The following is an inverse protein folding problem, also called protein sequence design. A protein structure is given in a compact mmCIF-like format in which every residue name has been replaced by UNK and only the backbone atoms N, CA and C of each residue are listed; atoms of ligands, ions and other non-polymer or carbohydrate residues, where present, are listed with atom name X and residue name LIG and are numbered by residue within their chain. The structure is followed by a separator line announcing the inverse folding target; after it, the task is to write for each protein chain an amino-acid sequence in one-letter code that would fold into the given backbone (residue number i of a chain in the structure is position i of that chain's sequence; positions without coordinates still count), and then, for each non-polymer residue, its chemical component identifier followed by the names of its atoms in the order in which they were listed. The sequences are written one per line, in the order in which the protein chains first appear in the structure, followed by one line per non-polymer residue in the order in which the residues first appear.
data_IF_741309606955
#
_entry.id   IF_741309606955
#
_cell.length_a   1.000
_cell.length_b   1.000
_cell.length_c   1.000
_cell.angle_alpha   90.00
_cell.angle_beta   90.00
_cell.angle_gamma   90.00
#
_symmetry.space_group_name_H-M   'P 1'
#
loop_
_entity.id
_entity.type
_entity.pdbx_description
1 polymer ?
#
# COMPACT_ATOMS: atom_id res chain seq x y z
N UNK A 1 12.14 16.52 -4.06
CA UNK A 1 13.56 16.45 -3.29
C UNK A 1 13.62 18.00 -3.08
N UNK A 2 14.21 17.95 -1.63
CA UNK A 2 14.62 19.27 -1.12
C UNK A 2 15.73 19.54 -1.43
N UNK A 3 15.58 20.99 -2.23
CA UNK A 3 16.38 21.96 -3.20
C UNK A 3 17.33 22.39 -1.84
N UNK A 4 18.68 22.68 -2.03
CA UNK A 4 19.08 23.51 -1.00
C UNK A 4 18.80 24.66 -0.84
N UNK A 5 17.89 25.17 0.10
CA UNK A 5 17.47 27.13 0.08
C UNK A 5 19.67 27.14 0.07
N UNK A 6 19.56 28.06 -1.27
CA UNK A 6 21.40 28.42 -1.03
C UNK A 6 21.51 30.01 -0.03
N UNK A 7 20.01 30.63 0.29
CA UNK A 7 20.51 31.44 1.05
C UNK A 7 19.56 31.58 2.46
N UNK A 8 19.75 31.80 3.93
CA UNK A 8 18.65 31.58 4.89
C UNK A 8 17.37 32.49 4.73
N UNK A 9 16.68 32.21 4.47
CA UNK A 9 15.30 32.78 4.42
C UNK A 9 15.05 33.26 6.01
N UNK A 10 14.97 34.60 5.94
CA UNK A 10 14.23 35.12 6.85
C UNK A 10 13.13 35.00 7.43
N UNK A 11 12.25 35.72 8.70
CA UNK A 11 11.19 35.47 8.75
C UNK A 11 10.05 36.01 7.27
N UNK A 12 10.49 37.20 6.97
CA UNK A 12 9.51 38.21 6.21
C UNK A 12 9.82 37.48 4.92
N UNK A 13 10.98 36.64 3.95
CA UNK A 13 10.79 35.99 3.10
C UNK A 13 10.57 34.72 2.99
N UNK A 14 9.77 34.68 4.23
CA UNK A 14 8.99 33.29 4.58
C UNK A 14 7.73 33.37 4.64
N UNK A 15 7.36 34.40 4.66
CA UNK A 15 5.59 35.36 4.99
C UNK A 15 5.27 35.52 3.48
N UNK A 16 3.92 35.20 3.52
CA UNK A 16 3.06 35.46 2.50
C UNK A 16 1.72 36.33 2.98
N UNK A 17 1.31 37.09 2.27
CA UNK A 17 0.40 37.97 3.08
C UNK A 17 -0.97 37.19 2.21
N UNK A 18 -1.85 36.94 2.93
CA UNK A 18 -2.96 36.72 3.09
C UNK A 18 -3.71 37.43 1.29
N UNK A 19 -3.48 38.71 1.09
CA UNK A 19 -3.99 39.11 0.22
C UNK A 19 -3.35 39.16 -1.44
N UNK A 20 -2.29 38.21 -1.19
CA UNK A 20 -1.19 37.61 -2.61
C UNK A 20 -1.29 36.16 -2.49
N UNK A 21 -2.16 35.65 -1.52
CA UNK A 21 -2.54 34.04 -1.68
C UNK A 21 -3.37 33.93 -3.26
N UNK A 22 -3.07 32.99 -3.74
CA UNK A 22 -4.06 32.46 -4.92
C UNK A 22 -4.88 31.03 -4.65
N UNK A 23 -5.88 31.16 -4.87
CA UNK A 23 -6.04 29.42 -5.28
C UNK A 23 -6.55 29.00 -6.55
N UNK A 24 -6.01 28.15 -6.66
CA UNK A 24 -6.39 26.72 -5.83
C UNK A 24 -4.50 26.34 -5.28
N UNK A 25 -3.33 27.61 -5.80
CA UNK A 25 -2.04 27.52 -5.60
C UNK A 25 -1.85 28.15 -4.58
N UNK A 26 -2.06 28.28 -3.01
CA UNK A 26 -1.99 29.90 -2.46
C UNK A 26 -0.61 29.85 -2.53
N UNK A 27 0.79 29.28 -2.51
CA UNK A 27 1.99 29.47 -2.37
C UNK A 27 2.81 29.17 -3.49
N UNK A 28 4.21 30.06 -3.90
CA UNK A 28 4.67 30.27 -5.20
C UNK A 28 4.70 28.29 -5.64
N UNK A 29 4.96 28.27 -6.60
CA UNK A 29 5.38 26.84 -7.52
C UNK A 29 7.16 26.75 -7.10
N UNK A 30 7.12 25.66 -6.01
CA UNK A 30 7.83 25.03 -5.46
C UNK A 30 7.71 24.38 -3.98
N UNK A 31 6.80 24.21 -3.40
CA UNK A 31 5.75 24.08 -2.62
C UNK A 31 5.13 22.69 -3.31
N UNK A 32 5.81 21.77 -3.59
CA UNK A 32 4.61 20.92 -4.35
C UNK A 32 3.67 20.51 -3.18
N UNK A 33 2.40 20.85 -3.85
CA UNK A 33 1.11 19.86 -3.32
C UNK A 33 1.36 18.58 -2.94
N UNK A 34 1.74 18.14 -1.62
CA UNK A 34 1.77 16.91 -1.31
C UNK A 34 0.09 16.27 -1.18
N UNK A 35 -0.50 15.92 -1.82
CA UNK A 35 -1.69 15.20 -1.87
C UNK A 35 -1.65 14.84 -1.04
N UNK A 36 -2.49 14.34 0.59
CA UNK A 36 -2.72 13.07 1.15
C UNK A 36 -2.30 11.99 0.75
N UNK A 37 -3.03 11.70 -0.41
CA UNK A 37 -2.69 10.53 -1.27
C UNK A 37 -1.16 10.04 -1.91
N UNK A 38 -0.66 11.11 -1.62
CA UNK A 38 0.64 11.02 -2.09
C UNK A 38 1.85 10.77 -0.76
N UNK A 39 1.51 10.33 0.29
CA UNK A 39 2.93 9.93 1.15
C UNK A 39 2.13 8.65 1.36
N UNK A 40 3.11 8.19 2.42
CA UNK A 40 3.35 6.90 3.18
C UNK A 40 1.98 5.96 3.47
N UNK A 41 1.16 6.92 3.71
CA UNK A 41 0.17 6.53 3.87
C UNK A 41 -1.14 6.36 2.91
N UNK A 42 -0.88 6.51 2.14
CA UNK A 42 -1.51 5.80 0.72
C UNK A 42 -1.22 4.35 0.50
N UNK A 43 -0.44 3.80 1.35
CA UNK A 43 -0.33 2.07 0.94
C UNK A 43 -1.51 1.75 1.78
N UNK A 44 -2.13 1.90 3.09
CA UNK A 44 -3.08 1.21 3.56
C UNK A 44 -4.20 1.88 3.06
N UNK A 45 -4.89 2.84 2.10
CA UNK A 45 -5.51 2.98 1.02
C UNK A 45 -5.75 1.21 -0.32
N UNK A 46 -4.20 1.70 -0.25
CA UNK A 46 -4.26 1.20 -1.79
C UNK A 46 -4.20 -0.34 -1.50
N UNK A 47 -3.50 -1.00 -0.03
CA UNK A 47 -3.31 -2.14 0.22
C UNK A 47 -5.42 -2.88 0.22
N UNK A 48 -6.24 -1.87 0.89
CA UNK A 48 -7.61 -2.14 1.33
C UNK A 48 -8.09 -2.44 -0.13
N UNK A 49 -8.21 -2.23 -1.28
CA UNK A 49 -8.71 -2.23 -2.65
C UNK A 49 -8.19 -3.87 -3.24
N UNK A 50 -7.46 -4.58 -2.20
CA UNK A 50 -7.53 -5.59 -2.62
C UNK A 50 -8.79 -6.72 -1.70
N UNK A 51 -9.51 -7.10 -2.34
CA UNK A 51 -10.65 -8.19 -1.59
C UNK A 51 -10.54 -9.27 -1.23
N UNK A 52 -11.14 -9.73 -0.02
CA UNK A 52 -10.55 -10.92 1.21
C UNK A 52 -8.94 -10.71 1.52
N UNK A 53 -8.58 -9.69 1.59
CA UNK A 53 -7.12 -9.63 1.94
C UNK A 53 -6.49 -9.08 3.39
N UNK A 54 -5.49 -9.67 3.92
CA UNK A 54 -4.96 -8.63 5.07
C UNK A 54 -3.73 -8.34 5.18
N UNK A 55 -3.43 -6.98 5.90
CA UNK A 55 -2.90 -6.27 5.92
C UNK A 55 -1.71 -6.35 7.23
N UNK A 56 -0.98 -6.89 6.84
CA UNK A 56 0.41 -7.68 8.17
C UNK A 56 1.22 -6.71 8.00
N UNK A 57 1.76 -5.85 8.93
CA UNK A 57 2.77 -4.65 9.25
C UNK A 57 3.69 -5.35 10.30
N UNK A 58 4.99 -5.49 9.68
CA UNK A 58 5.82 -6.12 10.75
C UNK A 58 7.20 -4.98 10.75
N UNK A 59 6.88 -4.53 12.27
CA UNK A 59 7.46 -3.07 12.59
C UNK A 59 7.53 -2.66 13.46
N UNK A 60 8.36 -1.41 14.41
CA UNK A 60 8.35 -1.09 15.70
C UNK A 60 7.37 -0.56 15.92
N UNK A 61 6.40 -0.03 17.29
CA UNK A 61 5.12 0.21 17.55
C UNK A 61 5.15 2.14 17.24
N UNK A 62 6.28 2.44 17.02
CA UNK A 62 6.23 3.84 16.66
C UNK A 62 5.86 4.17 14.83
N UNK A 63 5.97 2.68 13.76
CA UNK A 63 5.75 2.56 13.09
C UNK A 63 4.23 2.66 12.84
N UNK A 64 3.60 1.75 12.89
CA UNK A 64 2.00 1.38 13.06
C UNK A 64 1.19 1.97 13.59
N UNK A 65 1.86 3.51 13.95
CA UNK A 65 0.63 4.69 14.62
C UNK A 65 -0.08 5.36 13.52
N UNK A 66 0.05 5.65 12.24
CA UNK A 66 -0.20 6.03 11.23
C UNK A 66 -1.19 4.67 10.60
N UNK A 67 -0.72 3.97 10.53
CA UNK A 67 -1.75 3.11 9.92
C UNK A 67 -2.56 2.51 10.78
N UNK A 68 -2.36 2.42 12.21
CA UNK A 68 -3.89 2.11 12.99
C UNK A 68 -5.02 3.09 13.29
N UNK A 69 -4.82 4.59 13.15
CA UNK A 69 -5.17 5.45 12.88
C UNK A 69 -6.41 5.49 11.57
N UNK A 70 -5.45 5.14 10.71
CA UNK A 70 -5.77 5.08 8.79
C UNK A 70 -7.10 4.15 9.09
N UNK A 71 -6.84 2.78 9.41
CA UNK A 71 -7.54 1.47 10.01
C UNK A 71 -8.72 2.01 10.56
N UNK A 72 -8.77 2.97 11.68
CA UNK A 72 -9.88 3.27 12.43
C UNK A 72 -11.05 4.11 11.82
N UNK A 73 -10.14 5.28 11.16
CA UNK A 73 -10.70 5.72 10.33
C UNK A 73 -12.00 5.59 9.24
N UNK A 74 -11.22 4.36 8.75
CA UNK A 74 -11.66 3.76 7.68
C UNK A 74 -12.89 2.38 7.97
N UNK A 75 -13.23 2.32 9.24
CA UNK A 75 -13.74 1.38 10.65
C UNK A 75 -13.30 0.09 9.51
N UNK A 76 -12.23 -0.38 9.44
CA UNK A 76 -11.45 -1.49 8.95
C UNK A 76 -10.18 -2.41 9.46
N UNK A 77 -10.26 -2.20 10.86
CA UNK A 77 -9.05 -2.68 11.82
C UNK A 77 -9.08 -4.21 11.39
N UNK A 78 -10.34 -4.76 11.65
CA UNK A 78 -10.74 -6.22 11.73
C UNK A 78 -9.50 -6.60 10.41
N UNK A 79 -9.10 -5.79 9.31
CA UNK A 79 -8.24 -6.34 8.22
C UNK A 79 -6.55 -6.26 8.32
N UNK A 80 -6.59 -5.67 9.28
CA UNK A 80 -5.13 -5.37 10.08
C UNK A 80 -4.76 -6.29 11.09
N UNK A 81 -3.15 -6.18 11.06
CA UNK A 81 -2.46 -7.09 11.91
C UNK A 81 -1.00 -6.66 12.14
N UNK A 82 -0.54 -6.78 13.30
CA UNK A 82 1.04 -6.10 14.01
C UNK A 82 1.34 -7.15 14.39
N UNK A 83 3.08 -7.01 13.91
CA UNK A 83 3.88 -8.30 14.50
C UNK A 83 4.89 -6.97 14.99
N UNK A 84 4.86 -6.69 16.35
CA UNK A 84 6.30 -5.48 16.85
C UNK A 84 7.35 -6.64 16.78
N UNK A 85 7.62 -5.75 16.25
CA UNK A 85 9.90 -5.56 16.29
C UNK A 85 10.10 -4.59 17.75
N UNK A 86 10.97 -5.06 18.72
CA UNK A 86 11.45 -4.76 19.63
C UNK A 86 12.74 -4.51 19.13
N UNK A 87 13.57 -4.14 20.04
CA UNK A 87 14.78 -3.51 20.72
C UNK A 87 15.52 -4.83 20.88
N UNK A 88 15.64 -5.63 21.00
CA UNK A 88 16.21 -7.11 21.42
C UNK A 88 16.19 -7.70 20.47
N UNK A 89 14.80 -7.68 19.81
CA UNK A 89 15.05 -8.50 18.42
C UNK A 89 15.93 -8.08 17.57
N UNK A 90 16.48 -6.95 17.20
CA UNK A 90 17.32 -6.25 16.26
C UNK A 90 18.52 -6.82 17.08
N UNK A 91 18.58 -6.54 18.38
CA UNK A 91 20.27 -7.24 18.77
C UNK A 91 20.51 -8.26 18.69
N UNK A 92 19.55 -9.21 18.95
CA UNK A 92 19.71 -10.59 18.67
C UNK A 92 19.59 -11.27 17.09
N UNK A 93 19.51 -10.45 16.07
CA UNK A 93 19.86 -10.72 14.20
C UNK A 93 18.66 -11.67 14.20
N UNK A 94 17.50 -11.91 14.99
CA UNK A 94 16.35 -12.93 14.57
C UNK A 94 15.24 -12.29 13.77
N UNK A 95 15.89 -10.85 13.25
CA UNK A 95 14.11 -10.71 12.36
C UNK A 95 13.77 -11.00 11.33
N UNK A 96 14.63 -12.24 10.98
CA UNK A 96 13.59 -13.14 9.80
C UNK A 96 12.80 -13.89 10.55
N UNK A 97 13.08 -14.60 11.67
CA UNK A 97 12.27 -15.86 12.37
C UNK A 97 11.15 -14.71 13.40
N UNK A 98 11.14 -13.54 13.67
CA UNK A 98 9.84 -12.79 14.50
C UNK A 98 9.41 -12.53 13.41
N UNK A 99 9.65 -12.35 12.03
CA UNK A 99 8.53 -11.94 10.95
C UNK A 99 7.91 -13.09 11.10
N UNK A 100 8.27 -14.62 10.27
CA UNK A 100 7.87 -15.66 9.92
C UNK A 100 6.98 -16.09 11.26
N UNK A 101 7.10 -16.18 12.37
CA UNK A 101 6.89 -16.51 13.46
C UNK A 101 5.52 -15.68 13.92
N UNK A 102 6.23 -14.44 13.81
CA UNK A 102 4.57 -12.91 14.30
C UNK A 102 3.59 -13.11 13.26
N UNK A 103 3.62 -12.90 11.94
CA UNK A 103 3.05 -13.79 11.01
C UNK A 103 2.32 -14.90 10.81
N UNK A 104 2.97 -15.70 11.21
CA UNK A 104 2.52 -17.28 11.24
C UNK A 104 1.37 -17.37 12.58
N UNK A 105 2.07 -16.69 13.61
CA UNK A 105 1.06 -16.64 14.81
C UNK A 105 -0.48 -15.77 14.45
N UNK A 106 -0.28 -14.85 14.20
CA UNK A 106 -1.29 -14.05 13.62
C UNK A 106 -2.50 -14.69 12.72
N UNK A 107 -1.59 -15.39 11.63
CA UNK A 107 -2.59 -16.44 10.84
C UNK A 107 -3.50 -17.47 11.42
N UNK A 108 -2.56 -18.28 12.40
CA UNK A 108 -3.30 -19.13 13.10
C UNK A 108 -4.51 -18.61 14.38
N UNK A 109 -4.62 -17.70 14.23
CA UNK A 109 -5.40 -17.26 15.85
C UNK A 109 -7.06 -16.35 14.87
N UNK A 110 -6.42 -16.42 12.98
CA UNK A 110 -7.63 -15.89 12.63
C UNK A 110 -8.56 -17.03 12.56
N UNK A 111 -9.96 -16.78 12.88
CA UNK A 111 -11.17 -18.11 12.39
C UNK A 111 -11.13 -18.45 11.07
N UNK A 112 -11.33 -17.18 10.11
CA UNK A 112 -10.97 -17.26 8.50
C UNK A 112 -9.93 -16.95 8.17
N UNK A 113 -9.33 -17.61 6.94
CA UNK A 113 -8.26 -17.12 6.34
C UNK A 113 -8.09 -16.28 5.59
N UNK A 114 -7.45 -15.03 5.39
CA UNK A 114 -7.49 -14.49 4.63
C UNK A 114 -7.07 -15.39 2.86
N UNK A 115 -7.60 -14.67 1.67
CA UNK A 115 -7.32 -15.08 0.40
C UNK A 115 -5.32 -14.34 -0.24
N UNK A 116 -5.51 -13.75 0.20
CA UNK A 116 -4.29 -12.91 0.37
C UNK A 116 -3.54 -12.30 1.55
N UNK A 117 -2.53 -12.06 1.77
CA UNK A 117 -1.59 -10.96 3.00
C UNK A 117 -0.78 -10.23 2.47
N UNK A 118 -0.87 -8.82 2.38
CA UNK A 118 -0.47 -7.91 1.65
C UNK A 118 0.92 -8.18 3.22
N UNK A 119 2.06 -8.30 2.83
CA UNK A 119 2.95 -8.33 3.97
C UNK A 119 3.98 -7.09 3.93
N UNK A 120 3.72 -6.04 4.94
CA UNK A 120 4.53 -4.82 5.14
C UNK A 120 5.74 -4.92 5.81
N UNK A 121 6.52 -4.62 5.18
CA UNK A 121 8.25 -4.81 5.82
C UNK A 121 8.45 -3.06 5.99
N UNK A 122 9.64 -3.16 6.93
CA UNK A 122 10.08 -1.45 7.00
C UNK A 122 11.49 -1.41 6.85
N UNK A 123 11.63 -0.03 7.14
CA UNK A 123 13.17 0.30 6.84
C UNK A 123 13.97 -0.75 7.95
N UNK A 124 13.77 -1.20 9.32
CA UNK A 124 14.79 -2.13 9.50
C UNK A 124 14.80 -3.55 9.09
N UNK A 125 13.95 -4.26 7.92
CA UNK A 125 14.39 -5.25 7.45
C UNK A 125 15.55 -4.84 6.18
N UNK A 126 15.54 -3.62 5.70
CA UNK A 126 16.77 -3.53 4.70
C UNK A 126 18.01 -3.03 5.50
N UNK A 127 18.20 -2.21 6.83
CA UNK A 127 18.85 -1.79 7.50
C UNK A 127 20.18 -3.11 8.12
N UNK A 128 19.01 -3.94 8.41
CA UNK A 128 19.36 -5.43 9.10
C UNK A 128 20.30 -6.55 8.21
N UNK A 129 19.99 -6.15 6.47
CA UNK A 129 19.70 -7.15 5.80
C UNK A 129 19.16 -8.33 5.60
N UNK A 130 18.27 -8.44 6.04
CA UNK A 130 16.95 -9.23 6.61
C UNK A 130 17.10 -10.19 4.78
N UNK A 131 17.06 -11.32 5.17
CA UNK A 131 17.14 -12.27 4.45
C UNK A 131 15.10 -12.31 3.86
N UNK A 132 14.62 -11.61 3.16
CA UNK A 132 13.16 -11.47 2.87
C UNK A 132 13.02 -12.51 1.80
N UNK A 133 13.97 -12.97 1.03
CA UNK A 133 13.23 -14.19 0.25
C UNK A 133 13.09 -15.67 1.01
N UNK A 134 13.93 -15.95 2.32
CA UNK A 134 13.74 -16.94 3.04
C UNK A 134 12.38 -17.02 4.04
N UNK A 135 12.29 -15.44 4.21
CA UNK A 135 10.82 -14.99 4.92
C UNK A 135 9.89 -15.74 4.33
N UNK A 136 9.48 -15.16 2.94
CA UNK A 136 8.70 -15.32 1.80
C UNK A 136 8.31 -17.23 1.16
N UNK A 137 9.10 -17.51 1.03
CA UNK A 137 9.36 -19.06 0.78
C UNK A 137 8.51 -19.93 2.21
N UNK A 138 9.25 -19.43 3.44
CA UNK A 138 8.82 -19.98 5.01
C UNK A 138 7.35 -19.75 4.89
N UNK A 139 6.70 -18.84 4.78
CA UNK A 139 5.69 -18.34 5.05
C UNK A 139 4.49 -19.06 3.67
N UNK A 140 5.30 -19.23 2.24
CA UNK A 140 4.34 -19.75 1.13
C UNK A 140 4.07 -21.74 1.50
N UNK A 141 5.28 -21.66 2.18
CA UNK A 141 5.03 -23.34 2.65
C UNK A 141 4.33 -23.79 3.53
N UNK A 142 4.23 -22.63 4.58
CA UNK A 142 3.42 -22.81 5.59
C UNK A 142 1.65 -22.68 5.47
N UNK A 143 1.54 -21.75 4.36
CA UNK A 143 0.35 -21.39 3.93
C UNK A 143 0.11 -21.37 2.95
N UNK A 144 0.24 -22.65 2.15
CA UNK A 144 0.46 -22.56 0.46
C UNK A 144 -1.45 -22.31 -0.04
N UNK A 145 -2.20 -21.98 0.81
CA UNK A 145 -3.80 -21.42 0.08
C UNK A 145 -3.72 -19.92 0.16
N UNK A 146 -2.41 -18.91 0.94
CA UNK A 146 -2.80 -17.43 0.91
C UNK A 146 -1.40 -17.40 -0.29
N UNK A 147 -1.89 -15.88 -1.05
CA UNK A 147 -0.65 -15.28 -1.59
C UNK A 147 -0.21 -14.26 -0.82
N UNK A 148 0.63 -14.53 -0.44
CA UNK A 148 1.57 -13.78 -0.14
C UNK A 148 2.15 -12.08 -1.03
N UNK A 149 1.86 -10.81 -0.65
CA UNK A 149 2.11 -10.03 -1.12
C UNK A 149 3.17 -9.49 -0.71
N UNK A 150 4.41 -9.04 -1.38
CA UNK A 150 5.90 -7.92 -0.82
C UNK A 150 5.33 -6.97 -0.85
N UNK A 151 5.11 -6.03 0.05
CA UNK A 151 4.92 -4.75 0.35
C UNK A 151 5.99 -3.91 1.50
N UNK A 152 5.99 -2.65 0.95
CA UNK A 152 6.78 -2.15 1.62
C UNK A 152 6.61 -0.60 2.59
N UNK A 153 7.41 -0.43 3.53
CA UNK A 153 6.60 1.09 4.25
C UNK A 153 8.48 1.67 4.37
N UNK A 154 9.03 1.93 3.83
CA UNK A 154 10.00 2.00 3.50
C UNK A 154 10.67 3.18 2.86
N UNK A 155 10.29 4.38 2.99
CA UNK A 155 10.78 6.00 2.49
C UNK A 155 12.35 6.48 2.65
N UNK A 156 12.30 5.66 3.50
CA UNK A 156 13.91 5.85 3.94
C UNK A 156 15.36 5.31 2.98
N UNK A 157 14.77 4.41 2.77
CA UNK A 157 15.73 3.69 1.65
C UNK A 157 15.39 3.91 0.07
N UNK A 158 14.51 4.56 -0.10
CA UNK A 158 14.69 5.42 -1.33
C UNK A 158 15.27 7.01 -1.70
N UNK A 159 16.51 6.31 -2.34
CA UNK A 159 16.79 7.69 -3.10
C UNK A 159 16.94 7.55 -4.80
N UNK A 160 16.44 7.01 -4.94
CA UNK A 160 16.16 6.42 -6.91
C UNK A 160 14.81 5.04 -6.97
N UNK A 161 14.01 5.25 -7.75
CA UNK A 161 13.23 4.59 -8.18
C UNK A 161 11.82 4.55 -7.85
N UNK A 162 11.00 3.49 -7.61
CA UNK A 162 9.33 3.16 -7.52
C UNK A 162 9.48 4.00 -6.03
N UNK A 163 8.60 4.40 -5.53
CA UNK A 163 8.08 4.82 -4.57
C UNK A 163 7.41 3.54 -4.21
N UNK A 164 7.05 3.57 -1.96
CA UNK A 164 6.44 2.60 -1.62
C UNK A 164 4.87 2.33 -2.34
N UNK A 165 4.19 3.03 -2.33
CA UNK A 165 3.29 3.11 -3.47
C UNK A 165 2.80 2.74 -4.68
N UNK A 166 4.07 3.10 -5.35
CA UNK A 166 4.17 2.53 -6.81
C UNK A 166 4.55 1.19 -6.74
N UNK A 167 5.33 0.38 -5.89
CA UNK A 167 5.81 -0.83 -5.62
C UNK A 167 4.80 -1.87 -5.36
N UNK A 168 3.95 -0.76 -4.04
CA UNK A 168 2.03 -1.52 -3.57
C UNK A 168 1.33 -2.09 -5.10
N UNK A 169 1.09 -0.80 -6.02
CA UNK A 169 0.39 -0.68 -6.75
C UNK A 169 1.08 -1.64 -7.77
N UNK A 170 2.52 -2.00 -8.17
CA UNK A 170 2.44 -3.11 -9.00
C UNK A 170 2.26 -4.42 -8.38
N UNK A 171 2.35 -4.80 -6.83
CA UNK A 171 2.72 -5.74 -6.18
C UNK A 171 0.85 -6.41 -6.20
N UNK A 172 0.16 -5.62 -6.11
CA UNK A 172 -1.63 -5.92 -6.12
C UNK A 172 -1.95 -6.26 -7.22
N UNK A 173 -0.88 -5.89 -8.55
CA UNK A 173 -1.51 -7.14 -10.12
C UNK A 173 -0.47 -8.16 -10.12
N UNK A 174 0.53 -8.20 -9.26
CA UNK A 174 1.36 -9.87 -9.73
C UNK A 174 0.93 -10.79 -10.01
N UNK A 175 -0.43 -11.00 -8.54
CA UNK A 175 -1.16 -12.18 -8.42
C UNK A 175 -2.29 -12.71 -9.60
N UNK A 176 -2.07 -11.11 -10.46
CA UNK A 176 -3.35 -11.82 -11.70
C UNK A 176 -3.01 -13.03 -12.72
N UNK A 177 -3.96 -14.12 -12.99
CA UNK A 177 -3.48 -14.91 -13.65
C UNK A 177 -3.63 -14.33 -15.30
N UNK A 178 -2.25 -14.87 -15.85
CA UNK A 178 -1.95 -14.54 -17.05
C UNK A 178 -2.67 -15.56 -18.08
N UNK A 179 -3.85 -14.97 -18.18
CA UNK A 179 -4.29 -15.62 -19.72
C UNK A 179 -5.12 -15.10 -20.78
N UNK A 180 -5.65 -15.60 -21.94
CA UNK A 180 -6.02 -14.85 -23.01
C UNK A 180 -7.06 -14.01 -22.73
N UNK A 181 -7.07 -12.73 -23.46
CA UNK A 181 -7.62 -11.78 -23.05
C UNK A 181 -9.31 -12.10 -23.29
N UNK A 182 -10.28 -11.61 -22.38
CA UNK A 182 -11.40 -11.47 -22.95
C UNK A 182 -11.49 -9.92 -23.44
N UNK A 183 -12.38 -10.99 -25.29
CA UNK A 183 -12.65 -9.31 -26.11
C UNK A 183 -13.58 -8.68 -25.61
N UNK A 184 -14.68 -9.06 -24.80
CA UNK A 184 -15.51 -8.12 -23.98
C UNK A 184 -15.30 -7.23 -23.09
N UNK A 185 -14.37 -7.58 -22.32
CA UNK A 185 -13.76 -7.02 -21.04
C UNK A 185 -13.03 -5.84 -21.44
N UNK A 186 -13.38 -4.75 -20.34
CA UNK A 186 -12.39 -3.80 -20.31
C UNK A 186 -11.60 -3.93 -18.98
N UNK A 187 -11.14 -3.63 -18.65
CA UNK A 187 -10.00 -3.25 -17.14
C UNK A 187 -9.70 -2.36 -17.09
N UNK A 188 -10.12 -1.17 -16.22
CA UNK A 188 -9.50 -0.19 -15.95
C UNK A 188 -8.83 -0.59 -14.08
N UNK A 189 -7.55 0.15 -14.59
CA UNK A 189 -6.04 -0.31 -14.10
C UNK A 189 -5.55 1.10 -13.17
N UNK A 190 -5.16 0.97 -11.98
CA UNK A 190 -4.31 2.31 -11.68
C UNK A 190 -5.72 3.31 -10.51
N UNK A 191 -6.62 3.24 -10.26
CA UNK A 191 -7.87 3.65 -10.02
C UNK A 191 -7.48 3.60 -8.53
N UNK A 192 -7.79 4.78 -7.65
CA UNK A 192 -8.34 4.32 -6.26
C UNK A 192 -10.11 4.24 -5.82
N UNK A 193 -9.89 5.06 -6.80
CA UNK A 193 -12.06 5.14 -6.42
C UNK A 193 -12.77 4.62 -7.47
N UNK A 194 -13.65 3.49 -7.88
CA UNK A 194 -14.01 2.84 -8.48
C UNK A 194 -15.12 4.17 -9.37
N UNK A 195 -15.32 4.02 -10.61
CA UNK A 195 -16.19 5.11 -11.25
C UNK A 195 -17.66 5.03 -11.41
N UNK A 196 -17.98 6.38 -11.43
CA UNK A 196 -19.42 6.90 -11.36
C UNK A 196 -20.14 5.41 -11.79
N UNK A 197 -21.36 4.88 -11.56
CA UNK A 197 -22.11 3.96 -12.37
C UNK A 197 -22.48 4.56 -13.48
N UNK A 198 -23.02 5.49 -13.83
CA UNK A 198 -22.97 6.39 -15.09
C UNK A 198 -22.07 7.23 -15.39
N UNK A 199 -20.80 6.70 -15.20
CA UNK A 199 -19.63 7.36 -15.84
C UNK A 199 -19.68 7.18 -17.51
N UNK A 200 -19.05 7.91 -18.39
CA UNK A 200 -19.32 7.97 -19.56
C UNK A 200 -18.28 6.40 -20.49
N UNK A 201 -17.41 6.19 -19.66
CA UNK A 201 -16.46 5.30 -19.90
C UNK A 201 -17.67 4.07 -19.99
N UNK A 202 -18.20 3.64 -18.78
CA UNK A 202 -19.12 2.63 -17.87
C UNK A 202 -19.86 2.73 -19.49
N UNK A 203 -20.63 3.79 -19.67
CA UNK A 203 -21.81 3.84 -20.44
C UNK A 203 -21.40 3.29 -22.01
N UNK A 204 -20.07 3.55 -22.34
CA UNK A 204 -19.58 2.67 -23.94
C UNK A 204 -19.68 1.74 -23.46
N UNK A 205 -18.95 1.33 -22.69
CA UNK A 205 -18.86 -0.31 -22.99
C UNK A 205 -19.60 -1.22 -22.71
N UNK A 206 -20.83 -0.53 -22.10
CA UNK A 206 -21.88 -1.55 -21.88
C UNK A 206 -23.11 -0.85 -22.89
N UNK A 207 -23.00 0.21 -23.84
CA UNK A 207 -23.19 0.13 -25.25
C UNK A 207 -22.52 -0.99 -26.21
N UNK A 208 -21.55 -1.10 -26.07
CA UNK A 208 -20.65 -2.50 -27.23
C UNK A 208 -21.04 -3.81 -26.30
N UNK A 209 -21.63 -4.08 -25.33
CA UNK A 209 -22.38 -5.14 -24.77
C UNK A 209 -20.94 -5.97 -24.19
N UNK A 210 -20.17 -4.62 -23.74
CA UNK A 210 -18.62 -5.25 -23.04
C UNK A 210 -18.83 -5.62 -21.82
N UNK A 211 -18.18 -5.98 -20.82
CA UNK A 211 -18.32 -5.91 -19.42
C UNK A 211 -16.52 -4.66 -18.61
N UNK A 212 -17.21 -3.99 -17.92
CA UNK A 212 -16.17 -3.13 -17.00
C UNK A 212 -15.85 -4.12 -16.10
N UNK A 213 -14.38 -3.46 -15.75
CA UNK A 213 -13.91 -4.28 -14.21
C UNK A 213 -12.80 -3.49 -13.78
N UNK A 214 -12.74 -3.27 -12.75
CA UNK A 214 -12.45 -1.94 -11.85
C UNK A 214 -11.58 -2.43 -10.55
N UNK A 215 -10.82 -2.91 -10.09
CA UNK A 215 -9.92 -3.00 -8.82
C UNK A 215 -10.97 -2.44 -7.59
N UNK A 216 -11.16 -1.15 -7.76
CA UNK A 216 -11.94 -0.54 -5.90
C UNK A 216 -13.49 -0.88 -6.37
N UNK A 217 -13.96 -1.79 -7.59
CA UNK A 217 -15.27 -2.34 -7.55
C UNK A 217 -15.31 -3.72 -7.53
N UNK A 218 -13.92 -4.70 -6.95
CA UNK A 218 -14.00 -6.08 -6.47
C UNK A 218 -14.69 -6.02 -5.13
N UNK A 219 -15.82 -6.97 -5.35
CA UNK A 219 -16.01 -7.51 -3.85
C UNK A 219 -15.59 -8.87 -3.30
N UNK A 220 -14.98 -9.62 -3.93
CA UNK A 220 -14.43 -10.91 -4.10
C UNK A 220 -13.07 -10.83 -4.55
N UNK A 221 -12.14 -12.20 -3.93
CA UNK A 221 -11.45 -12.57 -3.98
C UNK A 221 -11.17 -13.16 -6.24
N UNK A 222 -12.98 -13.34 -6.44
CA UNK A 222 -12.88 -14.11 -7.75
C UNK A 222 -13.04 -12.66 -9.04
N UNK A 223 -13.83 -11.98 -8.49
CA UNK A 223 -13.77 -10.59 -9.38
C UNK A 223 -12.67 -9.96 -9.36
N UNK A 224 -11.76 -9.90 -8.46
CA UNK A 224 -10.37 -9.53 -8.17
C UNK A 224 -9.59 -10.48 -9.40
N UNK A 225 -9.18 -11.43 -9.20
CA UNK A 225 -8.70 -12.96 -9.99
C UNK A 225 -9.26 -12.58 -11.61
N UNK A 226 -10.29 -11.99 -11.95
CA UNK A 226 -11.07 -11.38 -13.60
C UNK A 226 -10.85 -10.07 -13.78
N UNK A 227 -9.64 -9.82 -12.76
CA UNK A 227 -9.05 -8.43 -13.81
C UNK A 227 -8.40 -8.68 -14.89
#
# INVERSE_FOLDING_TARGET
MLKRVGHPVDEKGAAVAIKDATFPVPFAPGLEFNSPVHGNWNIVHTGMLMPEARQIYVCADNCMRGVVLTAAEMNVADRFSFVIVKEENLLNGNLEDITIEGVTDVLNKLEEKPKAVLLFTVCLHHFLGCDLERVYQELEERFPKITFIRCYMDPIMQKHGPTPDQKLRKAIYEPLPKRKADEKAVSFLGSDFALEKNADLKRIVRAHQGIFRELPGCKSWEDYLAL
#
